data_IF_915130350510
#
_entry.id   IF_915130350510
#
_cell.length_a   1.000
_cell.length_b   1.000
_cell.length_c   1.000
_cell.angle_alpha   90.00
_cell.angle_beta   90.00
_cell.angle_gamma   90.00
#
_symmetry.space_group_name_H-M   'P 1'
#
loop_
_entity.id
_entity.type
_entity.pdbx_description
1 polymer ?
#
# COMPACT_ATOMS: atom_id res chain seq x y z
N UNK A 1 1.26 -3.33 24.12
CA UNK A 1 2.35 -3.42 23.81
C UNK A 1 2.67 -3.96 21.85
N UNK A 2 2.53 -3.28 21.37
CA UNK A 2 2.66 -3.58 19.84
C UNK A 2 4.14 -3.15 19.62
N UNK A 3 4.97 -4.23 18.80
CA UNK A 3 5.85 -4.57 18.41
C UNK A 3 6.28 -3.24 17.29
N UNK A 4 6.91 -2.18 17.11
CA UNK A 4 7.75 -1.55 16.25
C UNK A 4 8.47 -2.57 14.99
N UNK A 5 7.94 -2.27 14.30
CA UNK A 5 8.89 -3.32 12.94
C UNK A 5 9.79 -2.97 12.70
N UNK A 6 11.03 -3.28 12.14
CA UNK A 6 12.92 -3.01 12.28
C UNK A 6 11.89 -2.60 10.81
N UNK A 7 12.94 -1.43 10.88
CA UNK A 7 13.23 -1.11 9.29
C UNK A 7 14.12 -1.88 8.65
N UNK A 8 13.36 -2.80 7.57
CA UNK A 8 14.27 -3.60 6.69
C UNK A 8 13.98 -2.01 5.07
N UNK A 9 15.19 -2.47 4.70
CA UNK A 9 15.58 -1.60 4.00
C UNK A 9 14.78 -2.45 2.54
N UNK A 10 13.75 -1.79 2.07
CA UNK A 10 12.94 -2.55 1.00
C UNK A 10 13.46 -1.35 0.19
N UNK A 11 14.03 -1.62 -1.34
CA UNK A 11 13.36 -0.96 -2.24
C UNK A 11 12.44 -1.47 -3.01
N UNK A 12 11.40 -0.48 -2.25
CA UNK A 12 10.07 -1.15 -2.10
C UNK A 12 8.95 -0.84 -3.40
N UNK A 13 8.29 -1.75 -3.51
CA UNK A 13 7.28 -1.25 -4.39
C UNK A 13 6.53 -0.19 -4.77
N UNK A 14 6.81 1.06 -5.47
CA UNK A 14 5.81 2.50 -6.01
C UNK A 14 5.38 1.57 -6.81
N UNK A 15 3.82 2.21 -6.30
CA UNK A 15 2.29 2.10 -6.77
C UNK A 15 1.64 3.60 -6.88
N UNK A 16 0.64 3.91 -8.16
CA UNK A 16 0.14 4.96 -8.17
C UNK A 16 -1.21 4.54 -8.00
N UNK A 17 -2.05 5.89 -6.93
CA UNK A 17 -3.52 5.69 -6.79
C UNK A 17 -3.88 6.43 -7.66
N UNK A 18 -4.74 5.61 -8.35
CA UNK A 18 -5.77 5.52 -9.29
C UNK A 18 -6.82 6.08 -8.92
N UNK A 19 -7.60 5.68 -7.33
CA UNK A 19 -9.28 5.85 -7.15
C UNK A 19 -9.05 6.31 -5.52
N UNK A 20 -9.96 7.02 -5.13
CA UNK A 20 -10.20 7.24 -3.65
C UNK A 20 -11.48 7.79 -3.65
N UNK A 21 -12.26 6.66 -2.38
CA UNK A 21 -13.57 6.03 -1.84
C UNK A 21 -13.57 6.39 -0.88
N UNK A 22 -13.80 7.51 -0.29
CA UNK A 22 -13.83 7.83 1.39
C UNK A 22 -12.38 6.78 1.57
N UNK A 23 -12.12 5.76 2.71
CA UNK A 23 -11.11 5.10 3.14
C UNK A 23 -10.22 4.45 2.24
N UNK A 24 -11.57 3.65 1.09
CA UNK A 24 -10.93 3.02 -0.15
C UNK A 24 -10.01 3.62 -1.13
N UNK A 25 -8.76 3.04 -0.80
CA UNK A 25 -7.66 3.26 -1.99
C UNK A 25 -7.22 2.46 -3.42
N UNK A 26 -7.71 2.57 -4.14
CA UNK A 26 -7.30 1.49 -5.57
C UNK A 26 -5.93 2.31 -5.92
N UNK A 27 -4.90 1.25 -5.82
CA UNK A 27 -3.13 1.59 -6.11
C UNK A 27 -2.64 0.51 -7.96
N UNK A 28 -2.53 1.29 -8.76
CA UNK A 28 -1.52 0.61 -9.60
C UNK A 28 -0.41 0.47 -9.46
N UNK A 29 0.18 -1.02 -9.66
CA UNK A 29 2.08 -1.43 -9.36
C UNK A 29 2.15 -1.59 -11.28
N UNK A 30 3.50 -1.44 -11.60
CA UNK A 30 3.82 -1.43 -12.99
C UNK A 30 4.62 -2.84 -12.60
N UNK A 31 5.16 -3.40 -11.37
CA UNK A 31 5.91 -4.73 -11.73
C UNK A 31 4.83 -5.96 -11.30
N UNK A 32 5.26 -5.69 -9.36
CA UNK A 32 4.83 -7.05 -8.85
C UNK A 32 3.69 -5.97 -7.73
N UNK A 33 2.78 -6.90 -7.53
CA UNK A 33 1.75 -6.53 -6.88
C UNK A 33 2.39 -6.31 -5.20
N UNK A 34 2.10 -5.38 -4.11
CA UNK A 34 2.21 -6.08 -2.42
C UNK A 34 1.41 -7.57 -2.54
N UNK A 35 1.96 -7.91 -1.24
CA UNK A 35 0.52 -9.25 -0.54
C UNK A 35 -0.38 -8.35 0.26
N UNK A 36 -1.38 -9.01 0.38
CA UNK A 36 -2.43 -8.73 1.13
C UNK A 36 -2.12 -8.65 2.59
N UNK A 37 -2.39 -7.66 3.03
CA UNK A 37 -2.43 -7.43 4.68
C UNK A 37 -0.77 -6.62 4.70
N UNK A 38 -0.69 -6.25 3.48
CA UNK A 38 1.26 -5.18 3.45
C UNK A 38 0.78 -4.00 3.33
N UNK A 39 1.35 -3.08 4.40
CA UNK A 39 1.20 -1.68 4.95
C UNK A 39 2.11 -0.85 3.59
N UNK A 40 1.18 -0.24 2.84
CA UNK A 40 1.78 0.99 2.07
C UNK A 40 2.11 2.38 2.59
N UNK A 41 2.97 2.92 2.36
CA UNK A 41 2.96 4.57 3.22
C UNK A 41 3.28 5.51 1.85
N UNK A 42 2.41 6.73 2.35
CA UNK A 42 2.67 7.87 1.47
C UNK A 42 2.34 9.29 2.17
N UNK A 43 2.34 10.07 1.18
CA UNK A 43 2.14 11.47 2.07
C UNK A 43 3.93 12.18 3.03
N UNK A 44 4.00 13.20 3.37
CA UNK A 44 4.76 13.95 4.06
C UNK A 44 5.29 13.03 5.24
N UNK A 45 6.71 12.55 5.02
CA UNK A 45 7.05 11.78 6.43
C UNK A 45 6.10 10.44 6.61
N UNK A 46 5.65 9.96 5.10
CA UNK A 46 5.13 8.69 5.26
C UNK A 46 4.03 8.11 6.35
N UNK A 47 3.09 9.63 7.05
CA UNK A 47 2.39 9.47 7.54
C UNK A 47 0.92 9.12 7.74
N UNK A 48 1.03 8.67 5.83
CA UNK A 48 -0.69 7.85 5.23
C UNK A 48 -0.18 6.91 5.61
N UNK A 49 -0.88 5.85 5.95
CA UNK A 49 -0.86 4.56 5.68
C UNK A 49 -1.73 3.91 4.94
N UNK A 50 -1.69 2.90 4.05
CA UNK A 50 -2.57 2.04 3.43
C UNK A 50 -2.29 0.54 3.53
N UNK A 51 -3.40 -0.14 4.59
CA UNK A 51 -3.22 -1.41 4.34
C UNK A 51 -4.00 -2.17 3.08
N UNK A 52 -3.71 -3.15 2.38
CA UNK A 52 -3.68 -3.61 0.82
C UNK A 52 -4.48 -4.74 1.17
N UNK A 53 -6.04 -4.75 1.44
CA UNK A 53 -7.31 -5.39 1.25
C UNK A 53 -7.46 -6.73 0.52
N UNK A 54 -7.04 -6.21 -0.82
CA UNK A 54 -7.10 -7.48 -2.04
C UNK A 54 -6.61 -7.28 -3.28
N UNK A 55 -5.74 -7.68 -4.05
CA UNK A 55 -5.56 -7.48 -5.19
C UNK A 55 -6.61 -7.75 -6.30
N UNK A 56 -6.98 -6.43 -6.89
CA UNK A 56 -7.86 -6.58 -8.22
C UNK A 56 -8.07 -7.23 -9.08
N UNK A 57 -6.78 -7.31 -9.86
CA UNK A 57 -6.28 -7.56 -11.04
C UNK A 57 -4.56 -7.89 -11.02
N UNK A 58 -3.96 -8.17 -12.30
CA UNK A 58 -2.52 -8.34 -12.14
C UNK A 58 -1.67 -7.23 -12.34
N UNK A 59 -2.30 -5.91 -12.23
CA UNK A 59 -1.13 -4.99 -11.97
C UNK A 59 -2.18 -3.51 -10.38
N UNK A 60 -3.12 -4.31 -9.99
CA UNK A 60 -3.84 -3.08 -9.25
C UNK A 60 -4.41 -4.23 -7.67
N UNK A 61 -3.96 -3.13 -6.36
CA UNK A 61 -4.93 -3.19 -5.42
C UNK A 61 -5.58 -2.44 -4.93
N UNK A 62 -6.41 -3.17 -3.87
CA UNK A 62 -7.02 -1.94 -3.00
C UNK A 62 -6.96 -2.00 -1.71
N UNK A 63 -6.84 -0.91 -1.07
CA UNK A 63 -6.49 -0.26 0.05
C UNK A 63 -7.21 0.12 1.30
N UNK A 64 -7.23 0.23 2.52
CA UNK A 64 -7.77 1.01 3.64
C UNK A 64 -6.79 1.61 4.11
N UNK A 65 -7.22 3.16 4.28
CA UNK A 65 -6.73 4.46 5.03
C UNK A 65 -7.55 4.87 6.00
#
# INVERSE_FOLDING_TARGET
>A
MYAIPKNINSSGVTGKVTAVRGSVVDISFEHCLPPVYTLLKTGNREQILIEVLSQLDSTSVRGIA
#
